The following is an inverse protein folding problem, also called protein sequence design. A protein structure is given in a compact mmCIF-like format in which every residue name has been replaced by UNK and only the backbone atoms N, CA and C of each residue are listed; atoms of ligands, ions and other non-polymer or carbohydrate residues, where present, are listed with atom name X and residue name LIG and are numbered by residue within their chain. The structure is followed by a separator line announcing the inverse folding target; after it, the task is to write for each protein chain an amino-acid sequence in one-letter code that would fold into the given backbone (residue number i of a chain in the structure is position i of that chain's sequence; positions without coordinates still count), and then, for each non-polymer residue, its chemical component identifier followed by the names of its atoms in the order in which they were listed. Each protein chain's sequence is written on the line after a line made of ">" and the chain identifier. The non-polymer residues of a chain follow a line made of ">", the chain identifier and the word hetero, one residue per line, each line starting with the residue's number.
data_IF_813016468096
#
_entry.id   IF_813016468096
#
_cell.length_a   1.000
_cell.length_b   1.000
_cell.length_c   1.000
_cell.angle_alpha   90.00
_cell.angle_beta   90.00
_cell.angle_gamma   90.00
#
_symmetry.space_group_name_H-M   'P 1'
#
loop_
_entity.id
_entity.type
_entity.pdbx_description
1 polymer ?
#
# COMPACT_ATOMS: atom_id res chain seq x y z
N UNK A 1 1.28 36.68 13.35
CA UNK A 1 2.41 36.73 13.96
C UNK A 1 3.60 36.46 13.12
N UNK A 2 4.75 36.50 13.23
CA UNK A 2 5.90 36.51 12.42
C UNK A 2 6.09 34.66 12.06
N UNK A 3 6.47 34.64 11.30
CA UNK A 3 6.89 33.31 10.24
C UNK A 3 7.29 32.46 11.19
N UNK A 4 8.36 33.23 11.79
CA UNK A 4 9.42 32.00 13.00
C UNK A 4 8.66 32.02 14.30
N UNK A 5 7.97 32.53 14.65
CA UNK A 5 6.67 32.66 15.77
C UNK A 5 5.85 31.68 15.53
N UNK A 6 5.19 31.76 14.56
CA UNK A 6 4.41 30.25 13.92
C UNK A 6 5.03 29.17 13.80
N UNK A 7 5.81 28.63 13.95
CA UNK A 7 7.11 27.46 13.47
C UNK A 7 7.05 27.01 14.80
N UNK A 8 7.40 27.82 15.63
CA UNK A 8 7.82 27.44 17.06
C UNK A 8 6.87 27.31 17.28
N UNK A 9 5.47 27.83 17.94
CA UNK A 9 4.06 27.20 17.97
C UNK A 9 3.44 26.06 17.43
N UNK A 10 3.97 25.88 15.91
CA UNK A 10 3.17 24.74 15.59
C UNK A 10 4.33 23.39 15.99
N UNK A 11 5.36 23.80 16.14
CA UNK A 11 6.31 22.91 16.86
C UNK A 11 5.70 22.51 18.00
N UNK A 12 6.04 23.05 18.78
CA UNK A 12 5.03 22.80 20.22
C UNK A 12 3.63 22.87 20.50
N UNK A 13 2.71 22.78 19.15
CA UNK A 13 1.35 22.26 19.37
C UNK A 13 1.82 20.66 18.71
N UNK A 14 2.34 20.07 17.68
CA UNK A 14 2.60 18.75 17.18
C UNK A 14 3.25 17.81 18.45
N UNK A 15 4.45 18.78 19.73
CA UNK A 15 4.98 17.91 20.83
C UNK A 15 3.68 17.29 21.31
N UNK A 16 2.80 18.44 21.66
CA UNK A 16 1.43 17.88 22.25
C UNK A 16 0.61 16.63 21.95
N UNK A 17 0.42 16.31 20.39
CA UNK A 17 -0.04 15.35 19.84
C UNK A 17 1.27 13.94 19.59
N UNK A 18 2.53 14.29 19.74
CA UNK A 18 3.19 13.82 19.42
C UNK A 18 3.18 12.16 19.26
N UNK A 19 2.89 11.07 20.46
CA UNK A 19 2.25 9.95 20.64
C UNK A 19 1.35 9.77 19.61
N UNK A 20 0.29 10.63 19.18
CA UNK A 20 -0.80 10.73 18.54
C UNK A 20 -0.01 10.55 16.90
N UNK A 21 0.18 12.01 16.84
CA UNK A 21 0.94 11.71 15.76
C UNK A 21 2.24 10.48 14.75
N UNK A 22 2.85 10.45 15.71
CA UNK A 22 3.80 9.28 15.16
C UNK A 22 2.90 7.50 15.49
N UNK A 23 1.95 7.74 16.50
CA UNK A 23 0.98 6.20 15.93
C UNK A 23 0.40 6.15 14.42
N UNK A 24 0.00 7.40 14.46
CA UNK A 24 -0.72 7.50 12.63
C UNK A 24 -0.06 7.72 12.11
N UNK A 25 1.27 8.02 12.25
CA UNK A 25 2.41 7.93 11.01
C UNK A 25 2.49 6.41 10.78
N UNK A 26 2.74 5.48 11.34
CA UNK A 26 3.15 4.25 11.63
C UNK A 26 2.13 3.47 10.83
N UNK A 27 0.77 3.81 11.47
CA UNK A 27 -0.51 3.38 11.21
C UNK A 27 -0.55 3.07 9.52
N UNK A 28 -0.78 4.84 9.03
CA UNK A 28 -0.99 5.26 7.68
C UNK A 28 0.32 4.30 7.11
N UNK A 29 1.81 4.60 7.13
CA UNK A 29 3.04 4.41 6.18
C UNK A 29 2.80 2.60 5.93
N UNK A 30 2.34 1.88 7.11
CA UNK A 30 1.71 0.49 6.78
C UNK A 30 0.92 0.18 6.23
N UNK A 31 -0.09 0.74 6.16
CA UNK A 31 -1.34 1.33 5.16
C UNK A 31 -1.25 1.25 4.02
N UNK A 32 -0.73 2.07 3.59
CA UNK A 32 0.30 2.97 2.24
C UNK A 32 1.35 1.59 1.42
N UNK A 33 2.27 0.88 2.66
CA UNK A 33 2.90 0.35 1.94
C UNK A 33 2.14 -1.05 1.24
N UNK A 34 1.25 -1.42 2.24
CA UNK A 34 0.37 -2.77 1.88
C UNK A 34 -0.95 -2.16 0.82
N UNK A 35 -1.11 -1.02 0.74
CA UNK A 35 -1.84 -0.73 -0.39
C UNK A 35 -0.86 -1.00 -1.70
N UNK A 36 -0.05 -0.53 -1.66
CA UNK A 36 1.44 -0.67 -2.87
C UNK A 36 1.75 -1.86 -3.18
N UNK A 37 2.03 -2.53 -2.62
CA UNK A 37 2.13 -4.12 -2.39
C UNK A 37 0.89 -4.84 -3.03
N UNK A 38 0.11 -4.89 -2.57
CA UNK A 38 -1.42 -5.28 -2.95
C UNK A 38 -1.24 -5.11 -4.81
N UNK A 39 -1.54 -3.94 -5.34
CA UNK A 39 -1.74 -2.75 -6.58
C UNK A 39 -0.36 -3.61 -7.42
N UNK A 40 0.96 -3.31 -6.85
CA UNK A 40 1.64 -4.39 -8.17
C UNK A 40 1.72 -5.76 -8.26
N UNK A 41 2.06 -6.58 -6.30
CA UNK A 41 1.38 -7.78 -6.87
C UNK A 41 0.19 -7.89 -7.57
N UNK A 42 -0.68 -7.84 -7.36
CA UNK A 42 -1.68 -7.93 -8.94
C UNK A 42 -1.64 -7.28 -10.21
N UNK A 43 -0.18 -6.29 -10.54
CA UNK A 43 -0.21 -6.06 -11.94
C UNK A 43 1.00 -7.43 -12.23
N UNK A 44 1.90 -7.30 -11.34
CA UNK A 44 2.67 -9.22 -11.73
C UNK A 44 2.05 -9.98 -12.42
N UNK A 45 1.13 -10.50 -11.34
CA UNK A 45 0.34 -11.54 -11.37
C UNK A 45 -0.94 -11.70 -12.81
N UNK A 46 -1.34 -10.11 -12.92
CA UNK A 46 -2.17 -10.27 -14.33
C UNK A 46 -1.37 -10.01 -15.50
N UNK A 47 0.01 -9.55 -15.61
CA UNK A 47 0.53 -9.84 -16.73
C UNK A 47 0.68 -11.17 -16.78
N UNK A 48 1.21 -11.88 -15.79
CA UNK A 48 1.63 -13.49 -15.70
C UNK A 48 0.71 -14.37 -16.34
N UNK A 49 -0.84 -14.06 -16.17
CA UNK A 49 -1.81 -14.90 -16.24
C UNK A 49 -2.09 -14.54 -17.93
N UNK A 50 -1.79 -12.93 -18.57
CA UNK A 50 -1.80 -13.07 -19.95
C UNK A 50 -1.33 -13.41 -20.93
N UNK A 51 -0.14 -14.20 -20.51
CA UNK A 51 1.13 -14.86 -21.56
C UNK A 51 -0.25 -15.58 -22.24
N UNK A 52 0.69 -16.03 -23.74
CA UNK A 52 0.64 -17.05 -24.05
C UNK A 52 0.19 -18.30 -23.27
N UNK A 53 1.43 -18.48 -22.67
CA UNK A 53 1.71 -19.53 -21.45
C UNK A 53 1.63 -18.78 -20.24
N UNK A 54 0.29 -19.08 -19.72
CA UNK A 54 0.62 -18.65 -18.13
C UNK A 54 1.92 -18.73 -17.19
N UNK A 55 1.96 -17.64 -16.60
CA UNK A 55 3.21 -18.40 -15.67
C UNK A 55 2.74 -18.30 -14.27
N UNK A 56 2.82 -19.46 -13.63
CA UNK A 56 1.86 -19.58 -12.34
C UNK A 56 2.96 -19.66 -11.23
N UNK A 57 2.74 -18.35 -10.00
CA UNK A 57 3.34 -18.91 -8.67
C UNK A 57 3.60 -20.29 -8.38
N UNK A 58 4.34 -20.43 -7.52
CA UNK A 58 4.92 -22.10 -6.77
C UNK A 58 3.17 -22.10 -6.01
N UNK A 59 2.53 -21.42 -5.31
CA UNK A 59 1.50 -21.62 -4.16
C UNK A 59 0.45 -22.17 -5.11
N UNK A 60 0.44 -21.80 -6.61
CA UNK A 60 -0.42 -22.52 -7.31
C UNK A 60 -0.38 -23.07 -8.18
N UNK A 61 0.60 -23.86 -8.23
CA UNK A 61 1.37 -25.18 -9.31
C UNK A 61 0.68 -26.04 -8.71
N UNK A 62 0.13 -26.89 -9.50
CA UNK A 62 -0.48 -28.46 -9.11
C UNK A 62 0.12 -29.26 -10.18
N UNK A 63 0.96 -30.56 -9.49
CA UNK A 63 1.68 -31.45 -9.04
C UNK A 63 1.37 -32.41 -10.41
N UNK A 64 1.98 -32.88 -11.37
CA UNK A 64 1.38 -33.43 -11.88
C UNK A 64 1.48 -34.98 -11.69
N UNK A 65 0.30 -36.36 -11.60
CA UNK A 65 0.01 -36.63 -11.69
C UNK A 65 0.28 -38.29 -12.53
N UNK A 66 0.94 -39.19 -12.38
CA UNK A 66 1.03 -40.18 -13.13
C UNK A 66 0.19 -41.03 -13.83
N UNK A 67 0.20 -41.17 -14.78
CA UNK A 67 -1.51 -42.05 -14.90
C UNK A 67 -2.27 -41.33 -15.51
N UNK A 68 -2.44 -39.66 -14.93
CA UNK A 68 -3.77 -38.70 -15.73
C UNK A 68 -4.06 -38.82 -17.12
N UNK A 69 -5.38 -38.94 -17.19
CA UNK A 69 -5.85 -38.34 -18.79
C UNK A 69 -6.07 -37.16 -18.74
N UNK A 70 -5.24 -36.43 -20.15
CA UNK A 70 -5.22 -35.43 -20.80
C UNK A 70 -6.82 -34.34 -20.34
N UNK A 71 -7.64 -34.57 -20.15
CA UNK A 71 -8.71 -33.61 -19.76
C UNK A 71 -8.73 -33.88 -18.34
N UNK A 72 -8.32 -34.45 -17.22
CA UNK A 72 -8.48 -34.11 -15.92
C UNK A 72 -6.92 -32.94 -15.78
N UNK A 73 -6.16 -33.82 -16.42
CA UNK A 73 -4.87 -31.91 -16.34
C UNK A 73 -5.31 -30.64 -17.08
N UNK A 74 -6.28 -30.96 -18.09
CA UNK A 74 -6.94 -29.86 -18.55
C UNK A 74 -7.66 -29.35 -16.87
N UNK A 75 -8.33 -29.75 -16.35
CA UNK A 75 -9.31 -29.57 -15.86
C UNK A 75 -8.50 -29.05 -14.41
N UNK A 76 -7.48 -29.89 -13.97
CA UNK A 76 -6.29 -28.81 -12.76
C UNK A 76 -5.75 -27.79 -13.35
N UNK A 77 -5.12 -27.94 -14.64
CA UNK A 77 -4.48 -26.30 -15.42
C UNK A 77 -5.42 -25.30 -15.08
N UNK A 78 -7.11 -25.31 -15.09
CA UNK A 78 -8.08 -24.58 -15.75
C UNK A 78 -8.10 -24.29 -13.95
N UNK A 79 -8.14 -25.14 -13.15
CA UNK A 79 -8.51 -24.46 -11.88
C UNK A 79 -7.12 -23.64 -11.08
N UNK A 80 -6.23 -24.23 -11.30
CA UNK A 80 -4.97 -23.54 -11.00
C UNK A 80 -5.15 -22.03 -11.41
N UNK A 81 -5.55 -21.36 -12.70
CA UNK A 81 -5.85 -20.46 -13.61
C UNK A 81 -6.53 -19.22 -12.51
N UNK A 82 -7.95 -20.45 -12.54
CA UNK A 82 -8.76 -19.83 -11.53
C UNK A 82 -8.93 -19.25 -10.54
N UNK A 83 -7.71 -19.71 -9.65
CA UNK A 83 -7.46 -19.39 -8.30
C UNK A 83 -6.45 -18.29 -8.61
N UNK A 84 -5.75 -17.98 -9.19
CA UNK A 84 -4.80 -16.93 -9.48
C UNK A 84 -5.88 -15.63 -10.12
N UNK A 85 -6.62 -16.00 -10.71
CA UNK A 85 -7.73 -15.05 -11.44
C UNK A 85 -8.68 -14.69 -9.45
N UNK A 86 -8.72 -15.37 -8.83
CA UNK A 86 -9.16 -15.22 -7.71
C UNK A 86 -8.46 -14.21 -6.71
N UNK A 87 -6.76 -14.69 -6.88
CA UNK A 87 -6.36 -14.35 -5.75
C UNK A 87 -6.00 -12.23 -6.46
N UNK A 88 -6.03 -12.18 -8.11
CA UNK A 88 -6.01 -10.88 -8.37
C UNK A 88 -6.71 -10.61 -7.80
N UNK A 89 -8.31 -11.01 -8.09
CA UNK A 89 -9.23 -10.19 -7.61
C UNK A 89 -9.00 -9.65 -5.59
N UNK A 90 -8.85 -10.39 -4.86
CA UNK A 90 -8.56 -10.38 -3.80
C UNK A 90 -7.70 -9.13 -3.37
N UNK A 91 -6.38 -9.39 -4.40
CA UNK A 91 -5.48 -7.85 -4.14
C UNK A 91 -5.67 -6.51 -4.65
N UNK A 92 -6.67 -6.90 -5.52
CA UNK A 92 -7.60 -5.58 -5.57
C UNK A 92 -8.56 -5.04 -4.43
N UNK A 93 -9.42 -6.00 -4.12
CA UNK A 93 -10.11 -5.38 -3.23
C UNK A 93 -9.47 -4.96 -2.07
N UNK A 94 -8.32 -5.69 -1.99
CA UNK A 94 -7.22 -5.58 -0.42
C UNK A 94 -6.60 -3.61 -1.05
N UNK A 95 -6.28 -3.88 -1.94
CA UNK A 95 -5.95 -2.45 -2.49
C UNK A 95 -6.55 -1.06 -1.93
N UNK A 96 -7.91 -1.27 -2.37
CA UNK A 96 -9.18 -0.18 -2.31
C UNK A 96 -9.35 -0.10 -1.02
N UNK A 97 -9.29 -1.83 0.03
CA UNK A 97 -9.33 -1.26 1.91
C UNK A 97 -8.07 -0.52 2.37
N UNK A 98 -7.05 -0.36 2.42
CA UNK A 98 -5.84 0.07 2.54
C UNK A 98 -5.60 1.69 2.31
N UNK A 99 -6.42 1.74 0.68
CA UNK A 99 -6.76 3.08 0.33
C UNK A 99 -6.90 3.87 1.57
N UNK A 100 -8.80 3.16 1.37
CA UNK A 100 -9.76 3.78 2.72
C UNK A 100 -8.89 4.20 4.07
N UNK A 101 -8.16 2.78 4.08
CA UNK A 101 -7.32 3.24 5.40
C UNK A 101 -6.80 4.35 5.79
N UNK A 102 -5.66 4.77 4.83
CA UNK A 102 -4.58 5.39 5.14
C UNK A 102 -5.34 7.18 4.70
N UNK A 103 -6.38 7.16 3.82
CA UNK A 103 -7.31 8.04 3.58
C UNK A 103 -7.82 8.34 4.84
N UNK A 104 -8.74 7.51 5.08
CA UNK A 104 -8.79 8.09 6.90
C UNK A 104 -8.53 8.13 7.84
N UNK A 105 -6.98 7.55 7.75
CA UNK A 105 -5.80 8.27 9.21
C UNK A 105 -5.58 9.56 8.73
N UNK A 106 -5.19 10.25 7.22
CA UNK A 106 -5.13 11.42 6.74
C UNK A 106 -6.26 12.40 7.34
N UNK A 107 -7.28 11.99 7.01
CA UNK A 107 -8.69 12.38 7.42
C UNK A 107 -8.92 13.30 9.09
N UNK A 108 -8.54 12.17 9.81
CA UNK A 108 -8.46 12.13 10.97
C UNK A 108 -7.26 12.65 11.91
N UNK A 109 -6.59 12.46 11.06
CA UNK A 109 -5.08 13.36 11.67
C UNK A 109 -5.44 15.24 11.43
N UNK A 110 -6.22 15.86 10.20
CA UNK A 110 -6.47 16.89 9.64
C UNK A 110 -7.52 17.53 10.73
N UNK A 111 -8.29 16.26 10.90
CA UNK A 111 -9.93 16.79 11.77
C UNK A 111 -9.20 17.38 12.93
N UNK A 112 -8.07 16.37 14.12
CA UNK A 112 -7.10 16.13 15.31
C UNK A 112 -6.84 17.97 15.36
N UNK A 113 -5.98 18.43 14.10
CA UNK A 113 -5.17 19.29 13.76
C UNK A 113 -6.28 20.67 14.13
N UNK A 114 -7.22 20.45 13.14
CA UNK A 114 -7.94 21.65 13.34
C UNK A 114 -8.85 21.98 14.57
N UNK A 115 -9.03 20.42 15.27
CA UNK A 115 -9.63 21.00 16.35
C UNK A 115 -8.94 21.86 17.64
N UNK A 116 -7.69 21.32 17.66
CA UNK A 116 -6.58 22.00 18.23
C UNK A 116 -6.04 23.19 18.03
N UNK A 117 -5.84 23.66 16.71
CA UNK A 117 -5.51 25.00 16.50
C UNK A 117 -6.37 25.24 15.38
N UNK A 118 -5.63 26.61 14.85
CA UNK A 118 -6.79 27.21 14.10
C UNK A 118 -5.97 28.53 13.54
N UNK A 119 -6.01 28.83 11.72
CA UNK A 119 -5.66 29.85 11.16
C UNK A 119 -3.88 29.74 10.75
N UNK A 120 -2.54 30.04 10.75
CA UNK A 120 -1.39 29.65 10.21
C UNK A 120 -0.98 29.01 10.91
N UNK A 121 -1.26 28.55 12.51
CA UNK A 121 -0.40 27.02 12.83
C UNK A 121 -1.12 25.83 12.65
N UNK A 122 -2.78 26.16 12.31
CA UNK A 122 -3.39 25.24 11.81
C UNK A 122 -2.60 24.78 10.15
N UNK A 123 -2.09 25.30 9.21
CA UNK A 123 -1.85 25.51 7.82
C UNK A 123 -0.21 25.10 8.30
N UNK A 124 0.42 25.48 9.04
CA UNK A 124 1.89 24.88 9.53
C UNK A 124 1.85 23.28 10.12
N UNK A 125 0.99 22.98 10.60
CA UNK A 125 0.88 21.46 11.07
C UNK A 125 0.23 20.89 10.16
N UNK A 126 -0.61 21.01 9.49
CA UNK A 126 -1.14 20.38 7.95
C UNK A 126 0.07 19.89 7.00
N UNK A 127 0.90 20.97 6.76
CA UNK A 127 1.89 21.06 5.76
C UNK A 127 3.04 20.19 6.76
N UNK A 128 3.26 20.18 7.70
CA UNK A 128 4.16 19.14 8.27
C UNK A 128 3.57 17.90 8.65
N UNK A 129 2.05 17.52 8.42
CA UNK A 129 1.82 16.08 7.83
C UNK A 129 1.81 15.83 6.86
N UNK A 130 1.44 16.59 5.87
CA UNK A 130 1.93 16.63 4.70
C UNK A 130 3.43 15.98 4.41
N UNK A 131 4.40 16.77 4.40
CA UNK A 131 5.46 16.42 4.25
C UNK A 131 6.22 14.76 5.20
N UNK A 132 5.83 14.76 6.26
CA UNK A 132 5.96 13.97 6.77
C UNK A 132 5.36 12.20 5.88
N UNK A 133 4.32 12.44 5.72
CA UNK A 133 3.61 11.25 4.76
C UNK A 133 4.27 11.45 3.45
N UNK A 134 4.40 11.84 2.78
CA UNK A 134 4.94 12.36 1.75
C UNK A 134 6.79 11.60 1.46
N UNK A 135 7.14 12.12 2.40
CA UNK A 135 8.80 11.56 3.01
C UNK A 135 8.51 9.83 3.17
N UNK A 136 7.88 9.06 3.81
CA UNK A 136 7.44 8.14 4.09
C UNK A 136 7.05 7.17 2.58
N UNK A 137 6.37 7.75 1.72
CA UNK A 137 5.58 7.28 0.85
C UNK A 137 6.63 6.90 -0.32
N UNK A 138 7.71 8.10 -0.34
CA UNK A 138 9.02 7.90 -1.05
C UNK A 138 10.26 6.97 -1.05
N UNK A 139 10.04 6.28 0.53
CA UNK A 139 10.96 5.88 1.02
C UNK A 139 9.99 4.21 0.65
N UNK A 140 9.21 4.17 0.48
CA UNK A 140 8.67 3.21 0.37
C UNK A 140 8.16 2.76 -1.38
N UNK A 141 8.58 3.96 -1.93
CA UNK A 141 8.26 3.81 -3.43
C UNK A 141 9.90 3.31 -4.11
N UNK A 142 11.34 4.00 -2.99
CA UNK A 142 12.22 3.74 -2.95
C UNK A 142 12.50 1.83 -2.69
N UNK A 143 12.04 1.55 -2.28
CA UNK A 143 11.69 -0.13 -1.57
C UNK A 143 11.49 -0.69 -2.87
N UNK A 144 10.37 -0.57 -2.98
CA UNK A 144 9.71 -1.33 -4.21
C UNK A 144 10.21 -1.33 -5.29
N UNK A 145 10.63 -0.28 -5.90
CA UNK A 145 11.83 0.12 -6.95
C UNK A 145 12.67 -1.13 -7.19
N UNK A 146 13.32 -1.38 -5.86
CA UNK A 146 14.41 -2.32 -6.17
C UNK A 146 13.76 -3.56 -6.19
N UNK A 147 12.71 -3.70 -5.85
CA UNK A 147 12.18 -5.57 -5.62
C UNK A 147 11.30 -5.78 -6.99
N UNK A 148 11.43 -4.45 -8.21
CA UNK A 148 10.24 -4.59 -9.59
C UNK A 148 11.76 -4.98 -10.05
N UNK A 149 12.88 -4.17 -9.90
CA UNK A 149 14.16 -5.07 -10.52
C UNK A 149 14.75 -6.23 -10.66
N UNK A 150 13.89 -6.58 -9.66
CA UNK A 150 14.15 -8.46 -9.57
C UNK A 150 13.60 -8.95 -9.74
N UNK A 151 12.19 -8.96 -10.01
CA UNK A 151 11.12 -8.84 -10.75
C UNK A 151 10.97 -8.61 -12.05
N UNK A 152 11.21 -7.66 -12.87
CA UNK A 152 12.03 -7.85 -14.18
C UNK A 152 13.38 -8.75 -14.81
N UNK A 153 13.96 -9.22 -13.90
CA UNK A 153 15.05 -9.72 -14.47
C UNK A 153 15.04 -11.39 -14.39
N UNK A 154 13.25 -11.95 -13.89
CA UNK A 154 12.85 -13.35 -13.81
C UNK A 154 12.35 -14.07 -15.48
#
# INVERSE_FOLDING_TARGET
>A
MNDIQADIEASRQKELIATLWNRSLNERKQSFWNMMRCKYISMIYQEWRSKEIPILPEKFLIREIEGECQQETEIRANLALSRLDAEISLLRTRMQRYEEKFNSIDTAMITEISERTSGQIEEKLQGLWKQATKREEEKSATIWLKQDEWFQNL
#
